data_IF_485603552546
#
_entry.id   IF_485603552546
#
_cell.length_a   1.000
_cell.length_b   1.000
_cell.length_c   1.000
_cell.angle_alpha   90.00
_cell.angle_beta   90.00
_cell.angle_gamma   90.00
#
_symmetry.space_group_name_H-M   'P 1'
#
loop_
_entity.id
_entity.type
_entity.pdbx_description
1 polymer ?
#
# COMPACT_ATOMS: atom_id res chain seq x y z
N UNK A 1 -5.71 -15.45 -11.45
CA UNK A 1 -4.54 -15.33 -10.57
C UNK A 1 -4.57 -14.33 -10.05
N UNK A 2 -5.06 -14.28 -8.37
CA UNK A 2 -4.82 -12.58 -8.12
C UNK A 2 -2.82 -12.42 -7.87
N UNK A 3 -2.60 -11.25 -8.61
CA UNK A 3 -1.09 -11.15 -7.88
C UNK A 3 -1.20 -10.11 -6.93
N UNK A 4 0.19 -10.59 -6.18
CA UNK A 4 0.65 -9.86 -4.75
C UNK A 4 1.02 -8.73 -5.24
N UNK A 5 0.86 -7.69 -4.60
CA UNK A 5 1.84 -6.20 -4.98
C UNK A 5 2.27 -5.90 -3.44
N UNK A 6 3.78 -5.82 -3.23
CA UNK A 6 4.20 -5.16 -1.87
C UNK A 6 4.90 -3.92 -2.54
N UNK A 7 3.95 -2.94 -1.51
CA UNK A 7 4.79 -1.58 -1.29
C UNK A 7 5.56 -1.53 0.12
N UNK A 8 7.08 -1.10 -0.14
CA UNK A 8 8.02 -0.44 0.70
C UNK A 8 7.82 0.87 1.33
N UNK A 9 7.46 1.04 2.04
CA UNK A 9 7.43 2.38 2.69
C UNK A 9 5.47 3.00 2.93
N UNK A 10 5.13 3.39 4.21
CA UNK A 10 3.84 3.23 4.52
C UNK A 10 3.59 4.82 4.84
N UNK A 11 4.46 5.81 4.72
CA UNK A 11 4.47 7.33 4.49
C UNK A 11 3.60 7.79 3.55
N UNK A 12 3.06 9.04 3.14
CA UNK A 12 2.31 9.38 2.77
C UNK A 12 2.08 8.66 0.92
N UNK A 13 3.20 8.70 0.48
CA UNK A 13 2.78 7.67 -0.98
C UNK A 13 2.32 5.95 -0.88
N UNK A 14 2.60 5.38 0.21
CA UNK A 14 2.34 3.77 0.28
C UNK A 14 1.08 3.67 0.13
N UNK A 15 -0.37 4.75 1.31
CA UNK A 15 -1.39 3.81 1.38
C UNK A 15 -2.36 4.49 0.11
N UNK A 16 -1.55 5.81 -0.39
CA UNK A 16 -2.06 6.56 -1.48
C UNK A 16 -1.82 5.53 -3.04
N UNK A 17 -0.99 4.96 -3.14
CA UNK A 17 -0.16 3.66 -4.06
C UNK A 17 -1.35 2.54 -3.82
N UNK A 18 -1.30 1.98 -2.58
CA UNK A 18 -2.14 1.09 -2.22
C UNK A 18 -3.57 0.93 -2.50
N UNK A 19 -4.50 2.74 -2.49
CA UNK A 19 -5.75 3.11 -2.78
C UNK A 19 -6.03 2.71 -3.98
N UNK A 20 -5.16 3.15 -4.61
CA UNK A 20 -5.48 3.36 -6.28
C UNK A 20 -4.88 2.31 -6.42
N UNK A 21 -4.06 1.41 -6.57
CA UNK A 21 -3.89 -0.14 -6.92
C UNK A 21 -5.10 -0.88 -7.20
N UNK A 22 -5.82 -0.80 -5.56
CA UNK A 22 -7.13 -1.62 -4.90
C UNK A 22 -8.45 -0.70 -6.09
N UNK A 23 -8.24 0.46 -6.36
CA UNK A 23 -9.54 0.89 -7.18
C UNK A 23 -9.72 0.41 -8.54
N UNK A 24 -8.11 0.45 -9.02
CA UNK A 24 -8.26 -0.20 -10.56
C UNK A 24 -8.13 -1.79 -10.71
N UNK A 25 -7.68 -2.74 -9.39
CA UNK A 25 -8.34 -3.82 -9.72
C UNK A 25 -7.93 -4.64 -8.14
N UNK A 26 -9.19 -4.56 -7.85
CA UNK A 26 -10.12 -4.89 -6.71
C UNK A 26 -9.45 -6.59 -6.45
N UNK A 27 -9.27 -7.24 -7.53
CA UNK A 27 -8.43 -8.50 -7.12
C UNK A 27 -6.87 -8.42 -6.71
N UNK A 28 -6.14 -7.14 -6.99
CA UNK A 28 -4.30 -7.34 -5.74
C UNK A 28 -4.98 -7.55 -4.72
N UNK A 29 -4.15 -8.71 -4.21
CA UNK A 29 -3.21 -8.53 -2.89
C UNK A 29 -2.47 -7.75 -2.70
N UNK A 30 -3.07 -6.59 -1.86
CA UNK A 30 -1.82 -5.61 -1.45
C UNK A 30 -1.46 -5.50 0.30
N UNK A 31 -0.22 -5.44 -0.17
CA UNK A 31 0.36 -5.39 1.40
C UNK A 31 1.69 -4.18 1.39
N UNK A 32 1.45 -3.47 2.12
CA UNK A 32 2.36 -2.28 2.97
C UNK A 32 3.66 -2.74 4.20
N UNK A 33 4.95 -2.47 3.77
CA UNK A 33 5.71 -2.55 4.76
C UNK A 33 6.36 -1.42 4.95
N UNK A 34 6.07 -1.32 6.51
CA UNK A 34 6.35 0.11 7.30
C UNK A 34 7.90 0.00 7.94
N UNK A 35 8.64 1.02 7.87
CA UNK A 35 9.57 0.42 9.05
C UNK A 35 9.25 0.80 10.69
N UNK A 36 8.64 1.74 10.43
CA UNK A 36 7.69 2.42 12.04
C UNK A 36 6.74 1.93 12.45
N UNK A 37 6.50 2.31 13.61
CA UNK A 37 4.79 1.81 14.17
C UNK A 37 3.96 1.99 13.43
N UNK A 38 3.75 3.67 12.73
CA UNK A 38 3.05 4.32 11.88
C UNK A 38 2.34 4.03 10.50
N UNK A 39 2.01 4.18 10.17
CA UNK A 39 1.84 4.33 8.60
C UNK A 39 0.25 5.46 8.05
N UNK A 40 0.56 6.07 7.02
CA UNK A 40 -0.64 6.80 6.95
C UNK A 40 -0.56 8.48 7.65
N UNK A 41 0.66 8.73 8.24
CA UNK A 41 0.65 9.82 8.74
C UNK A 41 1.67 10.91 7.58
N UNK A 42 0.90 12.21 8.59
CA UNK A 42 2.13 13.70 7.82
C UNK A 42 3.13 13.75 9.11
N UNK A 43 3.75 14.07 8.28
CA UNK A 43 5.13 14.72 9.40
C UNK A 43 5.06 15.77 9.55
#
# INVERSE_FOLDING_TARGET
MSRNLIIIGGGAAGPSTAAEAKRKDPSLNVMIVEQGEFVSYAA
#
